data_IF_652911927820
#
_entry.id   IF_652911927820
#
_cell.length_a   1.000
_cell.length_b   1.000
_cell.length_c   1.000
_cell.angle_alpha   90.00
_cell.angle_beta   90.00
_cell.angle_gamma   90.00
#
_symmetry.space_group_name_H-M   'P 1'
#
loop_
_entity.id
_entity.type
_entity.pdbx_description
1 polymer ?
#
# COMPACT_ATOMS: atom_id res chain seq x y z
N UNK A 1 -17.02 -12.68 -12.25
CA UNK A 1 -16.70 -11.64 -11.04
C UNK A 1 -17.24 -10.30 -11.49
N UNK A 2 -17.94 -10.02 -9.97
CA UNK A 2 -18.38 -8.55 -10.32
C UNK A 2 -17.39 -7.73 -10.24
N UNK A 3 -17.29 -6.62 -11.29
CA UNK A 3 -16.26 -5.83 -11.50
C UNK A 3 -15.73 -4.64 -10.18
N UNK A 4 -17.05 -4.17 -9.37
CA UNK A 4 -17.04 -3.54 -8.20
C UNK A 4 -16.61 -4.30 -7.02
N UNK A 5 -16.29 -5.50 -6.61
CA UNK A 5 -16.09 -6.15 -5.55
C UNK A 5 -14.47 -6.75 -5.94
N UNK A 6 -13.75 -7.02 -7.40
CA UNK A 6 -12.52 -6.73 -7.52
C UNK A 6 -11.72 -5.25 -7.39
N UNK A 7 -12.34 -4.20 -7.87
CA UNK A 7 -12.15 -2.65 -7.11
C UNK A 7 -11.61 -2.53 -5.81
N UNK A 8 -12.92 -2.86 -4.76
CA UNK A 8 -12.73 -2.85 -3.32
C UNK A 8 -11.73 -3.81 -2.99
N UNK A 9 -11.85 -5.17 -3.72
CA UNK A 9 -10.34 -5.96 -3.14
C UNK A 9 -9.08 -5.55 -3.44
N UNK A 10 -8.88 -4.75 -4.49
CA UNK A 10 -7.60 -4.50 -4.81
C UNK A 10 -7.29 -3.16 -3.68
N UNK A 11 -8.13 -2.76 -3.82
CA UNK A 11 -8.04 -1.14 -2.61
C UNK A 11 -7.99 -2.03 -1.44
N UNK A 12 -8.30 -3.11 -0.56
CA UNK A 12 -8.05 -3.50 0.30
C UNK A 12 -6.80 -4.34 0.46
N UNK A 13 -5.99 -5.04 -0.28
CA UNK A 13 -5.01 -5.39 -0.29
C UNK A 13 -4.12 -4.22 -0.82
N UNK A 14 -4.27 -3.24 -1.17
CA UNK A 14 -3.28 -2.13 -1.25
C UNK A 14 -3.26 -1.53 -0.10
N UNK A 15 -4.17 -1.60 0.67
CA UNK A 15 -3.81 -0.83 2.31
C UNK A 15 -3.18 -1.89 2.98
N UNK A 16 -3.46 -3.43 2.97
CA UNK A 16 -2.97 -4.10 3.95
C UNK A 16 -1.08 -3.96 3.44
N UNK A 17 -0.98 -4.38 2.23
CA UNK A 17 0.54 -4.15 1.75
C UNK A 17 1.31 -3.08 2.28
N UNK A 18 0.84 -1.87 1.96
CA UNK A 18 1.35 -0.63 2.75
C UNK A 18 1.48 -0.46 3.79
N UNK A 19 0.44 -1.08 4.73
CA UNK A 19 0.85 -1.43 6.31
C UNK A 19 1.92 -1.98 6.56
N UNK A 20 1.98 -3.84 6.04
CA UNK A 20 3.15 -4.57 6.23
C UNK A 20 4.43 -3.86 5.27
N UNK A 21 4.49 -3.35 4.77
CA UNK A 21 5.60 -2.79 4.12
C UNK A 21 5.95 -1.77 5.25
N UNK A 22 5.46 -0.73 5.86
CA UNK A 22 6.24 0.01 6.91
C UNK A 22 6.59 -0.93 7.61
N UNK A 23 5.81 -1.72 8.13
CA UNK A 23 6.31 -2.38 9.54
C UNK A 23 7.57 -2.73 9.30
N UNK A 24 7.40 -3.32 8.04
CA UNK A 24 8.83 -4.12 7.34
C UNK A 24 10.00 -3.35 8.05
N UNK A 25 9.75 -1.78 7.22
CA UNK A 25 10.89 -0.47 6.67
C UNK A 25 10.96 -0.56 8.39
N UNK A 26 10.23 -0.25 9.14
CA UNK A 26 10.59 -0.21 10.51
C UNK A 26 11.24 -1.12 11.00
N UNK A 27 11.40 -2.14 10.64
CA UNK A 27 11.97 -3.26 11.63
C UNK A 27 13.70 -3.35 10.77
N UNK A 28 13.24 -3.05 10.02
CA UNK A 28 14.43 -3.02 8.89
C UNK A 28 15.51 -1.61 9.68
N UNK A 29 15.11 -0.65 9.36
CA UNK A 29 15.55 0.41 10.05
C UNK A 29 15.92 0.30 11.26
N UNK A 30 15.29 -0.80 12.08
CA UNK A 30 15.95 -0.60 13.52
C UNK A 30 16.90 -1.52 13.74
N UNK A 31 17.31 -2.32 13.21
CA UNK A 31 18.24 -3.58 12.88
C UNK A 31 19.70 -2.68 11.90
N UNK A 32 19.61 -1.68 11.19
CA UNK A 32 20.41 -1.09 10.86
C UNK A 32 20.65 -1.90 9.39
N UNK A 33 19.59 -2.28 8.65
CA UNK A 33 20.01 -3.00 7.71
C UNK A 33 20.32 -1.90 6.34
N UNK A 34 21.50 -1.79 5.13
CA UNK A 34 21.38 -1.12 4.85
C UNK A 34 20.15 -1.37 3.54
N UNK A 35 20.06 -0.34 2.77
CA UNK A 35 19.15 -0.22 1.51
C UNK A 35 17.86 -0.36 2.45
N UNK A 36 17.49 0.07 3.98
CA UNK A 36 15.95 -0.28 4.48
C UNK A 36 15.04 0.92 3.10
N UNK A 37 15.73 2.06 3.26
CA UNK A 37 15.20 3.06 2.17
C UNK A 37 14.24 3.08 0.94
N UNK A 38 14.81 1.81 0.46
CA UNK A 38 13.78 0.89 -0.86
C UNK A 38 12.91 0.55 -0.34
N UNK A 39 12.37 0.08 0.47
CA UNK A 39 11.19 0.12 1.08
C UNK A 39 10.41 0.87 1.39
N UNK A 40 11.32 1.50 2.13
CA UNK A 40 10.01 2.84 2.49
C UNK A 40 9.72 3.60 1.05
N UNK A 41 10.55 4.19 0.02
CA UNK A 41 10.43 4.34 -1.13
C UNK A 41 9.18 3.24 -1.94
N UNK A 42 8.88 1.90 -1.60
CA UNK A 42 7.91 1.40 -1.92
C UNK A 42 7.03 1.27 -1.41
N UNK A 43 6.89 1.62 -0.12
CA UNK A 43 5.59 1.77 0.79
C UNK A 43 4.92 3.02 0.39
N UNK A 44 5.74 3.73 0.29
CA UNK A 44 5.48 5.69 -0.50
C UNK A 44 4.36 5.11 -1.61
N UNK A 45 5.01 4.77 -2.69
CA UNK A 45 4.49 4.13 -4.30
C UNK A 45 3.31 3.47 -3.45
N UNK A 46 3.33 2.41 -2.99
CA UNK A 46 1.66 1.72 -2.67
C UNK A 46 0.78 2.04 -1.77
N UNK A 47 1.22 3.28 -1.04
CA UNK A 47 0.15 3.94 -0.91
C UNK A 47 -0.34 5.29 -1.38
N UNK A 48 0.54 5.69 -2.62
CA UNK A 48 -0.13 6.79 -3.38
C UNK A 48 -1.09 5.98 -4.32
N UNK A 49 -0.98 4.80 -4.52
CA UNK A 49 -1.40 3.60 -5.18
C UNK A 49 -3.27 3.35 -4.65
N UNK A 50 -3.28 3.28 -3.55
CA UNK A 50 -3.99 2.91 -2.31
C UNK A 50 -5.05 3.90 -2.49
N UNK A 51 -4.42 5.24 -2.45
CA UNK A 51 -5.05 6.08 -2.37
C UNK A 51 -5.70 6.96 -4.05
N UNK A 52 -5.43 6.62 -4.67
CA UNK A 52 -5.97 6.79 -6.41
C UNK A 52 -7.18 5.83 -6.25
N UNK A 53 -6.96 4.37 -5.45
CA UNK A 53 -7.72 3.47 -5.49
C UNK A 53 -9.29 3.77 -4.69
N UNK A 54 -8.99 4.65 -3.93
CA UNK A 54 -10.22 4.68 -2.69
C UNK A 54 -10.74 6.08 -3.67
N UNK A 55 -10.06 7.06 -4.24
CA UNK A 55 -10.23 8.23 -4.64
C UNK A 55 -11.43 7.71 -6.06
N UNK A 56 -10.81 6.59 -6.47
CA UNK A 56 -11.91 6.15 -7.39
C UNK A 56 -13.24 5.20 -7.15
N UNK A 57 -13.06 4.49 -6.22
CA UNK A 57 -13.73 4.45 -5.54
C UNK A 57 -15.32 5.22 -4.91
N UNK A 58 -14.45 6.53 -3.99
CA UNK A 58 -15.44 7.55 -3.98
C UNK A 58 -16.20 7.78 -4.84
N UNK A 59 -15.53 8.41 -6.40
CA UNK A 59 -16.20 8.94 -7.13
C UNK A 59 -17.09 7.73 -7.69
N UNK A 60 -17.24 6.92 -7.89
CA UNK A 60 -18.08 6.00 -8.23
C UNK A 60 -19.61 5.77 -7.41
N UNK A 61 -19.34 6.02 -5.80
CA UNK A 61 -20.42 6.10 -5.08
C UNK A 61 -21.05 6.88 -5.13
#
# INVERSE_FOLDING_TARGET
MNKNNLDDLEFLTSVITTMLLLVITYLQYQKNRPFWWIILIVSITMAANAYIKYNKIEKKN
#
